data_IF_832919766908
#
_entry.id   IF_832919766908
#
_cell.length_a   1.000
_cell.length_b   1.000
_cell.length_c   1.000
_cell.angle_alpha   90.00
_cell.angle_beta   90.00
_cell.angle_gamma   90.00
#
_symmetry.space_group_name_H-M   'P 1'
#
loop_
_entity.id
_entity.type
_entity.pdbx_description
1 polymer ?
#
# COMPACT_ATOMS: atom_id res chain seq x y z
N UNK A 1 6.65 24.61 12.83
CA UNK A 1 6.73 23.70 13.27
C UNK A 1 6.81 22.44 11.97
N UNK A 2 7.73 21.87 11.27
CA UNK A 2 7.65 21.04 10.63
C UNK A 2 6.45 19.65 11.29
N UNK A 3 5.27 19.71 10.52
CA UNK A 3 5.26 18.44 11.36
C UNK A 3 5.62 17.08 10.43
N UNK A 4 5.75 16.09 12.10
CA UNK A 4 6.80 14.87 11.99
C UNK A 4 5.71 13.63 11.44
N UNK A 5 6.09 13.44 9.92
CA UNK A 5 5.54 11.69 9.55
C UNK A 5 6.22 10.72 9.96
N UNK A 6 5.48 9.70 11.08
CA UNK A 6 5.99 8.28 11.69
C UNK A 6 5.64 7.11 10.60
N UNK A 7 6.35 6.25 10.40
CA UNK A 7 5.66 4.76 9.71
C UNK A 7 5.97 3.89 10.92
N UNK A 8 4.73 2.98 11.08
CA UNK A 8 4.78 1.90 11.71
C UNK A 8 4.21 0.82 11.06
N UNK A 9 4.60 -0.45 11.71
CA UNK A 9 4.24 -1.36 11.85
C UNK A 9 2.81 -1.24 12.01
N UNK A 10 1.79 -1.63 11.31
CA UNK A 10 0.53 -1.58 11.84
C UNK A 10 0.09 -2.78 12.75
N UNK A 11 -0.61 -2.53 13.91
CA UNK A 11 -1.14 -4.24 14.72
C UNK A 11 -2.83 -4.55 14.54
N UNK A 12 -3.30 -5.57 15.31
CA UNK A 12 -4.20 -5.74 14.99
C UNK A 12 -5.41 -4.62 15.93
N UNK A 13 -4.77 -3.77 16.48
CA UNK A 13 -6.01 -2.44 17.02
C UNK A 13 -6.09 -1.73 16.31
N UNK A 14 -4.85 -1.59 14.83
CA UNK A 14 -5.52 -0.62 13.92
C UNK A 14 -6.83 -1.85 12.85
N UNK A 15 -7.17 -2.76 12.98
CA UNK A 15 -8.36 -3.19 11.99
C UNK A 15 -9.26 -2.86 11.71
N UNK A 16 -9.80 -1.67 12.39
CA UNK A 16 -10.92 -1.04 12.09
C UNK A 16 -10.66 0.67 11.18
N UNK A 17 -9.48 0.95 11.56
CA UNK A 17 -9.14 2.32 10.87
C UNK A 17 -8.70 1.73 9.51
N UNK A 18 -7.88 0.26 9.00
CA UNK A 18 -7.80 0.10 8.03
C UNK A 18 -8.52 -0.61 7.14
N UNK A 19 -9.68 -1.41 7.91
CA UNK A 19 -11.27 -1.73 6.65
C UNK A 19 -11.58 -0.25 6.22
N UNK A 20 -11.72 0.36 7.30
CA UNK A 20 -12.20 2.05 7.20
C UNK A 20 -11.90 2.66 5.56
N UNK A 21 -10.15 2.54 5.81
CA UNK A 21 -9.31 3.13 4.77
C UNK A 21 -9.79 1.85 3.33
N UNK A 22 -9.61 1.10 2.98
CA UNK A 22 -10.20 0.06 2.06
C UNK A 22 -12.13 0.52 1.33
N UNK A 23 -12.51 0.85 2.63
CA UNK A 23 -13.79 1.22 2.23
C UNK A 23 -13.92 2.29 1.40
N UNK A 24 -13.41 3.34 2.02
CA UNK A 24 -13.18 4.83 1.52
C UNK A 24 -12.89 5.00 0.10
N UNK A 25 -11.40 4.07 -0.01
CA UNK A 25 -10.19 4.19 -1.12
C UNK A 25 -11.44 3.42 -2.34
N UNK A 26 -11.91 2.23 -2.45
CA UNK A 26 -12.65 2.00 -3.44
C UNK A 26 -13.97 2.64 -3.71
N UNK A 27 -14.68 3.23 -2.49
CA UNK A 27 -15.47 4.18 -3.45
C UNK A 27 -14.74 5.25 -4.09
N UNK A 28 -13.82 5.94 -3.58
CA UNK A 28 -13.43 7.53 -3.96
C UNK A 28 -12.72 6.82 -5.48
N UNK A 29 -11.68 6.07 -5.53
CA UNK A 29 -11.13 5.62 -7.19
C UNK A 29 -11.85 5.18 -8.05
N UNK A 30 -12.41 4.17 -7.32
CA UNK A 30 -13.46 3.30 -8.14
C UNK A 30 -14.82 3.03 -8.25
N UNK A 31 -15.37 4.13 -7.47
CA UNK A 31 -16.96 4.19 -7.68
C UNK A 31 -17.79 2.98 -6.78
N UNK A 32 -17.02 2.22 -6.48
CA UNK A 32 -17.48 0.98 -5.96
C UNK A 32 -17.82 0.86 -4.38
N UNK A 33 -18.87 0.13 -4.01
CA UNK A 33 -19.21 -0.02 -2.68
C UNK A 33 -19.00 -2.04 -2.14
N UNK A 34 -17.67 -1.67 -1.83
CA UNK A 34 -17.09 -3.17 -1.07
C UNK A 34 -18.04 -3.33 0.58
N UNK A 35 -18.33 -4.94 0.26
CA UNK A 35 -18.70 -5.69 1.14
C UNK A 35 -18.02 -5.43 2.57
N UNK A 36 -18.52 -4.66 3.48
CA UNK A 36 -17.73 -4.83 4.67
C UNK A 36 -17.09 -5.93 5.20
N UNK A 37 -18.48 -6.86 5.82
CA UNK A 37 -17.89 -8.18 6.47
C UNK A 37 -16.70 -8.64 5.93
N UNK A 38 -17.14 -8.52 4.69
CA UNK A 38 -15.51 -9.26 3.50
C UNK A 38 -14.29 -8.58 3.57
N UNK A 39 -14.08 -7.44 3.13
CA UNK A 39 -12.87 -6.81 3.61
C UNK A 39 -12.38 -6.71 4.92
N UNK A 40 -13.27 -6.73 5.61
CA UNK A 40 -12.90 -7.21 7.14
C UNK A 40 -12.07 -8.53 8.22
N UNK A 41 -12.87 -9.23 7.30
CA UNK A 41 -12.47 -10.77 7.37
C UNK A 41 -10.65 -10.59 6.70
N UNK A 42 -10.93 -10.43 5.09
CA UNK A 42 -9.68 -9.99 4.37
C UNK A 42 -8.59 -9.24 5.52
N UNK A 43 -8.84 -8.00 5.95
CA UNK A 43 -7.78 -7.37 6.68
C UNK A 43 -7.86 -8.15 7.55
N UNK A 44 -8.17 -8.84 8.10
CA UNK A 44 -8.49 -9.91 9.85
C UNK A 44 -6.84 -10.69 9.32
N UNK A 45 -7.13 -11.48 8.31
CA UNK A 45 -6.62 -12.69 7.47
C UNK A 45 -4.80 -12.47 7.09
N UNK A 46 -4.47 -11.04 7.38
CA UNK A 46 -3.45 -10.31 7.00
C UNK A 46 -2.68 -10.63 8.10
N UNK A 47 -3.29 -9.77 9.88
CA UNK A 47 -2.84 -9.96 10.44
C UNK A 47 -2.27 -11.77 11.40
N UNK A 48 -3.28 -12.04 11.16
CA UNK A 48 -3.49 -13.77 11.05
C UNK A 48 -2.43 -14.66 10.61
N UNK A 49 -1.51 -14.25 9.29
CA UNK A 49 -0.86 -14.69 8.72
C UNK A 49 -0.18 -13.99 7.93
N UNK A 50 1.23 -13.73 8.57
CA UNK A 50 2.23 -13.44 7.63
C UNK A 50 2.53 -13.08 6.27
N UNK A 51 2.02 -14.05 6.23
CA UNK A 51 2.25 -15.16 4.36
C UNK A 51 1.67 -14.22 3.22
N UNK A 52 0.56 -13.91 3.90
CA UNK A 52 -0.59 -13.09 2.98
C UNK A 52 0.07 -11.40 3.11
N UNK A 53 0.69 -10.94 4.03
CA UNK A 53 1.00 -9.39 3.72
C UNK A 53 1.43 -8.69 4.99
N UNK A 54 2.01 -8.00 4.93
CA UNK A 54 2.23 -7.02 5.91
C UNK A 54 1.30 -5.37 5.85
N UNK A 55 0.47 -5.14 6.88
CA UNK A 55 0.35 -3.16 6.73
C UNK A 55 1.51 -2.59 7.63
N UNK A 56 1.34 -1.17 7.29
CA UNK A 56 2.16 -0.76 7.42
C UNK A 56 1.33 0.63 7.39
N UNK A 57 1.39 1.50 8.49
CA UNK A 57 0.03 3.04 8.77
C UNK A 57 1.26 3.86 8.87
N UNK A 58 1.17 5.18 8.81
CA UNK A 58 1.33 6.71 8.81
C UNK A 58 0.82 7.23 9.81
N UNK A 59 1.69 8.00 10.77
CA UNK A 59 0.70 9.10 11.44
C UNK A 59 1.52 9.99 11.52
N UNK A 60 0.96 11.72 11.64
CA UNK A 60 1.33 12.52 11.60
C UNK A 60 0.93 13.60 12.99
N UNK A 61 1.93 13.42 13.46
CA UNK A 61 2.04 14.39 14.79
C UNK A 61 0.74 13.02 15.79
N UNK A 62 1.17 12.05 15.76
CA UNK A 62 0.32 11.02 16.68
C UNK A 62 -0.95 10.62 15.80
N UNK A 63 -1.64 11.58 14.65
CA UNK A 63 -2.93 11.44 14.10
C UNK A 63 -2.71 10.13 12.67
N UNK A 64 -3.42 9.38 12.66
CA UNK A 64 -3.65 8.52 11.95
C UNK A 64 -3.73 9.32 10.25
N UNK A 65 -2.89 9.52 9.32
CA UNK A 65 -2.29 9.89 8.25
C UNK A 65 -2.46 8.89 6.78
N UNK A 66 -2.36 7.34 6.48
CA UNK A 66 -2.68 6.75 5.86
C UNK A 66 -1.95 5.13 6.25
N UNK A 67 -2.24 4.34 5.47
CA UNK A 67 -2.15 2.59 5.66
C UNK A 67 -1.23 1.98 3.80
N UNK A 68 -1.08 1.16 3.53
CA UNK A 68 -0.79 0.10 2.93
C UNK A 68 -0.39 -1.13 3.26
N UNK A 69 -0.64 -1.92 2.37
CA UNK A 69 -0.32 -3.45 2.57
C UNK A 69 0.90 -3.51 0.99
N UNK A 70 1.87 -4.43 2.25
CA UNK A 70 2.87 -5.11 1.59
C UNK A 70 2.51 -6.60 0.99
N UNK A 71 2.64 -7.25 0.06
CA UNK A 71 2.60 -8.64 -0.33
C UNK A 71 3.99 -8.61 -0.71
N UNK A 72 4.30 -10.21 -0.74
CA UNK A 72 5.51 -10.03 -1.83
C UNK A 72 6.02 -11.26 -2.60
N UNK A 73 6.61 -11.10 -3.73
CA UNK A 73 6.49 -11.53 -5.31
C UNK A 73 7.91 -12.14 -5.22
N UNK A 74 8.12 -13.58 -5.36
CA UNK A 74 9.61 -14.31 -5.42
C UNK A 74 9.79 -14.38 -6.77
N UNK A 75 11.04 -13.73 -6.84
CA UNK A 75 11.98 -13.23 -8.16
C UNK A 75 13.41 -14.62 -8.82
N UNK A 76 12.92 -15.60 -9.00
CA UNK A 76 13.68 -16.89 -9.59
C UNK A 76 14.93 -15.98 -9.88
N UNK A 77 14.63 -15.51 -11.08
CA UNK A 77 15.96 -14.41 -11.35
C UNK A 77 16.41 -13.48 -10.72
N UNK A 78 16.49 -13.12 -9.57
CA UNK A 78 17.36 -12.23 -8.89
C UNK A 78 17.45 -13.37 -7.52
N UNK A 79 16.52 -14.35 -7.28
CA UNK A 79 16.68 -15.11 -6.10
C UNK A 79 16.68 -14.11 -5.08
N UNK A 80 15.71 -13.67 -4.70
CA UNK A 80 15.12 -12.44 -3.57
C UNK A 80 13.47 -11.96 -4.19
N UNK A 81 12.82 -11.25 -3.40
CA UNK A 81 11.74 -10.92 -2.89
C UNK A 81 11.53 -9.39 -4.05
N UNK A 82 10.58 -9.12 -4.57
CA UNK A 82 10.40 -8.34 -4.82
C UNK A 82 8.75 -7.63 -4.03
N UNK A 83 9.15 -6.80 -3.04
CA UNK A 83 8.24 -6.03 -2.47
C UNK A 83 7.10 -5.12 -2.99
N UNK A 84 5.81 -5.93 -3.10
CA UNK A 84 4.70 -4.77 -3.85
C UNK A 84 3.64 -4.46 -2.52
N UNK A 85 3.39 -2.91 -3.19
CA UNK A 85 2.99 -2.10 -2.60
C UNK A 85 1.18 -2.09 -3.16
N UNK A 86 0.37 -2.30 -2.19
CA UNK A 86 -1.05 -2.61 -2.08
C UNK A 86 -1.97 -1.41 -1.18
N UNK A 87 -2.68 -1.27 -1.91
CA UNK A 87 -4.17 -0.48 -0.93
C UNK A 87 -3.74 0.55 -0.19
N UNK A 88 -2.71 1.47 -1.42
CA UNK A 88 -2.79 2.70 -0.56
C UNK A 88 -3.49 3.48 -0.57
N UNK A 89 -3.78 4.31 0.96
CA UNK A 89 -4.63 4.93 1.33
C UNK A 89 -4.48 6.35 2.13
N UNK A 90 -4.49 7.55 1.58
CA UNK A 90 -4.03 8.86 2.56
C UNK A 90 -5.36 9.41 2.17
N UNK A 91 -5.88 9.80 3.81
CA UNK A 91 -6.72 10.74 3.79
C UNK A 91 -6.77 11.85 3.25
N UNK A 92 -8.25 12.13 2.35
CA UNK A 92 -8.09 13.79 1.62
C UNK A 92 -7.26 15.28 2.74
N UNK A 93 -7.51 15.51 3.98
CA UNK A 93 -7.29 16.16 4.95
C UNK A 93 -5.49 15.52 5.27
N UNK A 94 -4.74 14.60 4.61
CA UNK A 94 -3.44 14.46 4.87
C UNK A 94 -2.88 13.97 3.62
N UNK A 95 -3.18 14.67 2.51
CA UNK A 95 -2.68 14.71 1.34
C UNK A 95 -1.67 16.17 1.01
N UNK A 96 -0.42 15.74 0.27
CA UNK A 96 0.07 16.85 -0.10
C UNK A 96 0.98 17.14 0.77
N UNK A 97 1.35 16.40 1.99
CA UNK A 97 1.77 16.33 3.10
C UNK A 97 3.54 15.84 3.04
N UNK A 98 3.60 14.77 1.95
CA UNK A 98 4.38 13.70 1.53
C UNK A 98 4.28 12.29 2.08
N UNK A 99 3.31 11.66 2.64
CA UNK A 99 3.02 10.79 3.62
C UNK A 99 3.29 9.42 2.44
N UNK A 100 3.02 9.52 1.16
CA UNK A 100 2.94 8.03 0.37
C UNK A 100 4.53 8.60 0.37
N UNK A 101 5.38 9.55 -0.08
CA UNK A 101 6.96 9.60 0.02
C UNK A 101 7.63 9.12 1.03
N UNK A 102 6.93 9.48 2.22
CA UNK A 102 7.77 8.74 3.64
C UNK A 102 7.66 7.22 3.89
N UNK A 103 6.11 6.46 3.02
CA UNK A 103 6.12 5.37 3.00
C UNK A 103 6.87 4.84 1.83
N UNK A 104 6.99 5.21 1.04
CA UNK A 104 8.15 4.56 0.10
C UNK A 104 9.33 5.08 0.34
N UNK A 105 10.19 5.80 0.97
CA UNK A 105 11.33 5.58 0.87
C UNK A 105 11.61 5.09 2.59
N UNK A 106 10.66 4.76 3.69
CA UNK A 106 11.03 3.56 4.73
C UNK A 106 10.86 2.01 3.96
N UNK A 107 10.33 1.83 2.89
CA UNK A 107 9.92 0.62 2.43
C UNK A 107 11.52 0.29 1.35
N UNK A 108 12.02 1.37 0.40
CA UNK A 108 13.28 1.37 0.29
C UNK A 108 14.32 1.69 0.61
N UNK A 109 15.10 2.02 1.99
CA UNK A 109 15.58 1.63 3.22
C UNK A 109 15.69 0.51 3.67
N UNK A 110 14.02 -0.54 4.08
CA UNK A 110 14.05 -1.52 3.98
C UNK A 110 14.77 -2.14 2.98
N UNK A 111 14.20 -2.48 1.51
CA UNK A 111 14.79 -3.31 0.95
C UNK A 111 16.51 -2.94 0.73
N UNK A 112 16.64 -2.11 0.98
CA UNK A 112 18.56 -1.41 0.65
C UNK A 112 18.92 -2.21 1.49
N UNK A 113 18.28 -2.63 3.03
CA UNK A 113 18.95 -3.32 4.14
C UNK A 113 18.97 -4.91 4.31
N UNK A 114 18.10 -5.58 3.60
CA UNK A 114 17.95 -6.42 3.86
C UNK A 114 17.96 -7.24 2.32
N UNK A 115 19.00 -8.38 2.34
CA UNK A 115 19.32 -9.21 1.38
C UNK A 115 18.38 -9.96 0.63
N UNK A 116 17.33 -10.35 1.08
CA UNK A 116 16.29 -10.72 0.83
C UNK A 116 15.08 -10.53 0.09
N UNK A 117 15.20 -8.88 0.01
CA UNK A 117 14.62 -7.90 -0.93
C UNK A 117 15.54 -7.46 -2.15
N UNK A 118 14.35 -7.08 -3.36
CA UNK A 118 15.26 -6.68 -4.84
C UNK A 118 14.70 -5.14 -4.93
N UNK A 119 13.41 -5.01 -4.72
CA UNK A 119 12.81 -3.93 -5.03
C UNK A 119 11.41 -3.46 -4.40
N UNK A 120 10.91 -2.90 -4.91
CA UNK A 120 9.13 -2.31 -4.95
C UNK A 120 8.62 -2.54 -6.44
N UNK A 121 7.37 -2.75 -6.14
CA UNK A 121 6.60 -2.81 -7.46
C UNK A 121 5.45 -2.49 -6.87
N UNK A 122 4.20 -1.95 -7.50
CA UNK A 122 2.79 -1.27 -7.12
C UNK A 122 2.18 -1.29 -8.74
N UNK A 123 0.75 -1.51 -9.15
CA UNK A 123 -0.08 -1.58 -10.28
C UNK A 123 -0.66 0.26 -9.87
N UNK A 124 -1.22 1.09 -10.82
CA UNK A 124 -2.33 1.73 -10.96
C UNK A 124 -2.95 1.79 -11.40
N UNK A 125 -4.49 2.27 -11.13
CA UNK A 125 -5.64 2.48 -12.32
C UNK A 125 -4.98 3.37 -13.59
N UNK A 126 -5.58 2.99 -14.54
CA UNK A 126 -4.79 3.74 -15.81
C UNK A 126 -5.29 5.42 -15.74
N UNK A 127 -6.38 5.56 -15.44
CA UNK A 127 -7.13 6.78 -15.11
C UNK A 127 -6.24 7.32 -13.59
N UNK A 128 -5.94 7.13 -12.68
CA UNK A 128 -5.88 7.22 -11.65
C UNK A 128 -4.25 8.40 -12.08
N UNK A 129 -4.57 9.64 -12.46
CA UNK A 129 -3.62 10.53 -13.17
C UNK A 129 -2.65 10.96 -11.71
N UNK A 130 -3.42 11.18 -10.58
CA UNK A 130 -2.27 12.06 -9.85
C UNK A 130 -1.54 11.15 -8.90
N UNK A 131 -2.33 9.80 -8.85
CA UNK A 131 -1.13 8.64 -7.99
C UNK A 131 -0.11 8.52 -9.49
N UNK A 132 -0.33 8.34 -10.42
CA UNK A 132 0.77 8.01 -11.01
C UNK A 132 1.91 9.05 -11.09
N UNK A 133 1.09 10.42 -10.93
CA UNK A 133 2.69 11.99 -11.15
C UNK A 133 3.39 11.61 -10.01
N UNK A 134 2.72 10.85 -8.72
CA UNK A 134 3.42 10.92 -7.13
C UNK A 134 4.63 9.87 -7.62
N UNK A 135 4.14 8.19 -8.23
CA UNK A 135 5.25 7.87 -8.23
C UNK A 135 6.30 8.24 -8.99
N UNK A 136 5.87 8.66 -10.14
CA UNK A 136 6.92 9.86 -11.15
C UNK A 136 8.04 10.03 -9.80
N UNK A 137 7.61 10.98 -9.24
CA UNK A 137 8.56 11.94 -8.59
C UNK A 137 9.23 11.26 -7.76
N UNK A 138 8.79 9.97 -6.96
CA UNK A 138 9.50 9.13 -6.66
C UNK A 138 10.73 8.40 -7.57
N UNK A 139 10.58 8.62 -8.66
CA UNK A 139 11.51 7.69 -9.54
C UNK A 139 11.01 6.51 -9.77
N UNK A 140 9.69 6.17 -9.49
CA UNK A 140 8.97 4.70 -10.08
C UNK A 140 9.16 4.85 -11.22
N UNK A 141 9.33 3.84 -12.45
CA UNK A 141 9.33 3.53 -13.55
C UNK A 141 8.23 2.86 -13.89
N UNK A 142 6.94 2.92 -15.10
CA UNK A 142 6.51 1.92 -16.04
C UNK A 142 7.08 1.92 -17.01
N UNK A 143 7.94 1.75 -17.48
CA UNK A 143 8.47 1.38 -19.20
C UNK A 143 8.24 0.21 -19.35
N UNK A 144 8.89 -0.90 -18.40
CA UNK A 144 9.00 -1.69 -19.21
C UNK A 144 7.55 -3.64 -18.74
N UNK A 145 6.23 -2.84 -17.72
CA UNK A 145 5.70 -3.99 -17.72
C UNK A 145 3.89 -3.49 -18.12
N UNK A 146 3.34 -3.99 -18.47
CA UNK A 146 1.68 -3.48 -18.48
C UNK A 146 1.02 -4.92 -17.29
N UNK A 147 -0.04 -4.42 -16.77
CA UNK A 147 -0.81 -5.48 -16.02
C UNK A 147 -1.70 -6.23 -16.78
N UNK A 148 -1.99 -7.46 -17.01
CA UNK A 148 -2.84 -8.67 -17.43
C UNK A 148 -3.64 -8.67 -16.27
N UNK A 149 -5.08 -9.12 -16.69
CA UNK A 149 -6.15 -9.62 -15.26
C UNK A 149 -6.95 -10.83 -16.15
N UNK A 150 -6.72 -11.25 -15.54
CA UNK A 150 -8.19 -11.90 -15.93
C UNK A 150 -9.00 -12.54 -14.18
N UNK A 151 -10.52 -11.98 -13.61
CA UNK A 151 -10.76 -12.37 -12.29
C UNK A 151 -12.10 -13.37 -12.42
N UNK A 152 -12.41 -14.57 -11.95
CA UNK A 152 -13.63 -15.17 -12.08
C UNK A 152 -14.51 -14.47 -11.54
N UNK A 153 -15.41 -14.44 -13.12
CA UNK A 153 -16.84 -13.87 -12.98
C UNK A 153 -17.99 -14.71 -11.70
N UNK A 154 -17.42 -15.69 -10.99
CA UNK A 154 -18.08 -16.07 -9.92
C UNK A 154 -17.58 -15.49 -8.73
N UNK A 155 -16.57 -14.36 -8.88
CA UNK A 155 -16.78 -13.86 -7.54
C UNK A 155 -17.18 -12.32 -7.29
#
# INVERSE_FOLDING_TARGET
MQKTITIHSATPEDLGIIVQAQLDMALETENLALDKSRVQKGVKAVFEDPKKGKYYKATVDGEFAGCLLTTFEWSDWRNSYCLWIQSVFVPKNQRGRGVFKSFYLYLKDMVKSDSDLCGLRLYVDKTNKDAQKVYQKVNMSNEHYELFEWLDPGE
#
